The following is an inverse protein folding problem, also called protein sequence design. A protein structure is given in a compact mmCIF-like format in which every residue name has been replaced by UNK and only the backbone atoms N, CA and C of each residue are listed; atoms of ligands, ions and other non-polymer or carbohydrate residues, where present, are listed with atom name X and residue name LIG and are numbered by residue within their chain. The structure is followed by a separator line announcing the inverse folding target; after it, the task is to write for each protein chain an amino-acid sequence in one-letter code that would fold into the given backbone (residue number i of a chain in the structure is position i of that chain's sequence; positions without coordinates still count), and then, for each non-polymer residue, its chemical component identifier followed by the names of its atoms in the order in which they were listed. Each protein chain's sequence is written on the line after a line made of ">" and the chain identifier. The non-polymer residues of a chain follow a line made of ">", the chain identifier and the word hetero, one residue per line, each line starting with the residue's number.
data_IF_996983716721
#
_entry.id   IF_996983716721
#
_cell.length_a   1.000
_cell.length_b   1.000
_cell.length_c   1.000
_cell.angle_alpha   90.00
_cell.angle_beta   90.00
_cell.angle_gamma   90.00
#
_symmetry.space_group_name_H-M   'P 1'
#
loop_
_entity.id
_entity.type
_entity.pdbx_description
1 polymer ?
#
# COMPACT_ATOMS: atom_id res chain seq x y z
N UNK A 1 18.92 0.69 -14.30
CA UNK A 1 20.02 2.00 -14.63
C UNK A 1 19.26 3.28 -14.96
N UNK A 2 18.01 3.47 -15.33
CA UNK A 2 17.60 4.76 -15.97
C UNK A 2 17.00 5.38 -15.03
N UNK A 3 16.26 4.64 -13.82
CA UNK A 3 15.87 5.33 -12.54
C UNK A 3 17.36 5.90 -11.72
N UNK A 4 18.83 5.33 -12.05
CA UNK A 4 19.56 5.77 -10.80
C UNK A 4 20.23 7.31 -11.96
N UNK A 5 19.69 7.21 -13.19
CA UNK A 5 20.63 7.95 -14.14
C UNK A 5 19.63 9.77 -13.54
N UNK A 6 18.40 9.81 -13.11
CA UNK A 6 17.36 10.34 -12.46
C UNK A 6 18.00 10.82 -11.07
N UNK A 7 18.15 10.00 -10.10
CA UNK A 7 18.11 9.95 -8.43
C UNK A 7 19.76 9.28 -8.21
N UNK A 8 20.45 9.44 -8.58
CA UNK A 8 21.62 8.61 -8.48
C UNK A 8 22.11 7.13 -8.05
N UNK A 9 22.52 6.65 -7.55
CA UNK A 9 23.05 5.13 -7.03
C UNK A 9 23.14 4.85 -5.69
N UNK A 10 22.81 3.56 -4.95
CA UNK A 10 23.23 3.57 -3.51
C UNK A 10 24.19 4.30 -3.27
N UNK A 11 25.68 4.42 -3.80
CA UNK A 11 26.92 5.04 -3.40
C UNK A 11 27.01 6.30 -3.36
N UNK A 12 25.99 7.25 -4.23
CA UNK A 12 26.28 8.34 -4.07
C UNK A 12 25.37 9.24 -3.42
N UNK A 13 25.46 10.59 -2.83
CA UNK A 13 24.44 11.55 -2.26
C UNK A 13 22.91 11.47 -2.85
N UNK A 14 22.58 10.48 -3.07
CA UNK A 14 21.09 10.79 -4.05
C UNK A 14 20.14 11.46 -3.52
N UNK A 15 19.25 12.55 -4.65
CA UNK A 15 18.56 13.54 -3.93
C UNK A 15 17.60 13.67 -5.59
N UNK A 16 16.22 13.76 -5.02
CA UNK A 16 15.47 14.35 -6.28
C UNK A 16 14.55 15.50 -5.55
N UNK A 17 13.85 16.38 -6.30
CA UNK A 17 13.03 17.42 -5.75
C UNK A 17 13.63 17.87 -4.16
N UNK A 18 15.06 17.47 -3.93
CA UNK A 18 15.26 18.41 -2.52
C UNK A 18 14.92 16.97 -1.38
N UNK A 19 14.26 15.70 -2.07
CA UNK A 19 14.16 15.18 -1.06
C UNK A 19 15.63 13.87 -1.15
N UNK A 20 16.13 13.15 -0.18
CA UNK A 20 17.03 12.82 -0.10
C UNK A 20 16.69 11.14 0.10
N UNK A 21 17.08 10.42 -1.45
CA UNK A 21 16.97 8.93 -1.99
C UNK A 21 18.10 8.07 -1.56
N UNK A 22 17.05 6.95 -0.59
CA UNK A 22 18.02 5.53 -0.44
C UNK A 22 17.17 4.01 -1.59
N UNK A 23 18.23 3.26 -1.09
CA UNK A 23 17.55 2.44 -2.40
C UNK A 23 17.79 1.06 -1.36
N UNK A 24 16.90 0.12 -1.02
CA UNK A 24 16.67 -1.02 -0.71
C UNK A 24 16.84 -1.49 -1.78
N UNK A 25 17.13 -2.69 -1.70
CA UNK A 25 17.23 -3.92 -2.29
C UNK A 25 17.02 -5.36 -1.90
N UNK A 26 15.78 -5.55 -2.36
CA UNK A 26 14.96 -7.10 -2.40
C UNK A 26 15.35 -8.25 -3.16
N UNK A 27 16.77 -9.04 -1.97
CA UNK A 27 17.45 -9.90 -2.08
C UNK A 27 16.64 -11.05 -2.80
N UNK A 28 16.25 -12.31 -3.68
CA UNK A 28 16.00 -13.36 -3.88
C UNK A 28 16.48 -14.29 -2.60
N UNK A 29 15.60 -15.06 -2.49
CA UNK A 29 16.22 -16.13 -0.73
C UNK A 29 16.60 -17.33 -2.38
N UNK A 30 17.09 -17.92 -1.55
CA UNK A 30 17.96 -19.24 -2.32
C UNK A 30 16.90 -20.34 -2.50
N UNK A 31 17.22 -20.36 -4.06
CA UNK A 31 16.15 -21.36 -4.94
C UNK A 31 15.04 -20.60 -5.49
N UNK A 32 15.04 -19.11 -5.42
CA UNK A 32 13.76 -18.59 -6.21
C UNK A 32 14.28 -17.62 -7.51
N UNK A 33 13.55 -17.42 -8.41
CA UNK A 33 14.05 -16.73 -9.36
C UNK A 33 12.67 -15.66 -9.41
N UNK A 34 12.00 -15.14 -8.22
CA UNK A 34 11.30 -13.98 -8.32
C UNK A 34 11.49 -13.88 -6.95
N UNK A 35 10.94 -12.14 -6.17
CA UNK A 35 10.77 -11.65 -5.32
C UNK A 35 9.98 -12.45 -4.54
N UNK A 36 10.36 -12.61 -2.78
CA UNK A 36 9.18 -12.85 -2.44
C UNK A 36 7.76 -12.31 -2.32
N UNK A 37 7.82 -11.42 -2.53
CA UNK A 37 6.82 -10.39 -2.32
C UNK A 37 6.82 -8.75 -2.03
N UNK A 38 5.87 -8.25 -1.79
CA UNK A 38 5.22 -6.87 -1.29
C UNK A 38 5.63 -6.58 -0.09
N UNK A 39 5.30 -7.42 1.05
CA UNK A 39 5.32 -7.23 2.51
C UNK A 39 7.14 -8.01 3.03
N UNK A 40 7.97 -8.57 2.09
CA UNK A 40 9.14 -9.15 2.09
C UNK A 40 9.87 -8.15 1.88
N UNK A 41 9.64 -7.44 0.69
CA UNK A 41 9.89 -6.34 0.31
C UNK A 41 10.42 -4.95 1.30
N UNK A 42 9.16 -4.82 2.07
CA UNK A 42 9.11 -3.89 3.32
C UNK A 42 9.82 -4.50 4.44
N UNK A 43 9.90 -5.72 4.84
CA UNK A 43 10.95 -6.27 5.55
C UNK A 43 12.14 -6.42 5.31
N UNK A 44 12.51 -6.25 4.12
CA UNK A 44 13.96 -6.36 3.86
C UNK A 44 14.66 -5.03 3.86
N UNK A 45 13.65 -3.34 3.45
CA UNK A 45 13.43 -2.47 3.61
C UNK A 45 14.16 -2.28 5.15
N UNK A 46 13.01 -2.64 6.17
CA UNK A 46 13.43 -2.43 7.57
C UNK A 46 14.55 -3.18 8.21
N UNK A 47 15.25 -4.04 7.27
CA UNK A 47 16.42 -4.60 7.73
C UNK A 47 17.27 -3.78 7.28
N UNK A 48 17.49 -3.05 6.10
CA UNK A 48 18.66 -2.63 5.61
C UNK A 48 18.83 -0.87 6.21
N UNK A 49 17.61 0.06 6.52
CA UNK A 49 17.20 0.97 7.56
C UNK A 49 16.61 0.82 8.74
N UNK A 50 17.34 0.52 9.78
CA UNK A 50 16.64 0.08 11.12
C UNK A 50 16.00 0.97 12.05
N UNK A 51 16.76 2.39 11.63
CA UNK A 51 16.01 3.18 12.00
C UNK A 51 14.51 3.42 11.77
N UNK A 52 14.29 3.46 10.58
CA UNK A 52 12.85 3.35 10.21
C UNK A 52 11.60 2.26 11.05
N UNK A 53 12.32 1.26 11.94
CA UNK A 53 11.59 0.16 13.48
C UNK A 53 11.12 1.47 14.47
N UNK A 54 11.71 2.92 14.40
CA UNK A 54 11.40 3.78 15.81
C UNK A 54 10.78 4.78 14.72
N UNK A 55 10.36 4.94 13.84
CA UNK A 55 9.31 5.88 13.24
C UNK A 55 8.08 5.52 11.88
N UNK A 56 7.04 6.36 12.10
CA UNK A 56 6.45 6.77 11.18
C UNK A 56 6.14 6.60 10.00
N UNK A 57 6.31 5.59 9.07
CA UNK A 57 7.09 6.01 7.38
C UNK A 57 5.51 5.50 6.63
N UNK A 58 5.06 5.62 5.37
CA UNK A 58 4.61 5.86 4.39
C UNK A 58 5.00 4.62 3.36
N UNK A 59 4.30 3.78 3.15
CA UNK A 59 4.33 2.67 1.89
C UNK A 59 3.40 2.94 0.74
N UNK A 60 3.57 2.83 -0.20
CA UNK A 60 3.21 2.64 -1.30
C UNK A 60 3.76 2.08 -2.81
N UNK A 61 2.95 1.80 -3.77
CA UNK A 61 3.15 1.16 -4.85
C UNK A 61 3.84 2.50 -5.68
N UNK A 62 4.97 1.77 -6.83
CA UNK A 62 5.56 2.91 -7.01
C UNK A 62 5.20 3.10 -8.61
N UNK A 63 4.14 2.35 -8.74
CA UNK A 63 2.99 2.55 -10.21
C UNK A 63 2.35 3.51 -10.50
N UNK A 64 1.47 3.87 -9.36
CA UNK A 64 0.26 4.47 -8.95
C UNK A 64 0.84 6.21 -8.61
N UNK A 65 0.12 6.89 -9.45
CA UNK A 65 0.36 8.29 -9.32
C UNK A 65 -1.06 9.18 -7.67
N UNK A 66 -0.59 9.19 -6.52
CA UNK A 66 -1.22 9.66 -5.76
C UNK A 66 -0.84 11.24 -5.43
N UNK A 67 -2.12 11.56 -5.01
CA UNK A 67 -1.93 13.43 -4.48
C UNK A 67 -0.99 13.56 -3.33
N UNK A 68 -0.89 14.93 -3.73
CA UNK A 68 -0.04 15.31 -2.68
C UNK A 68 -1.32 15.39 -1.41
N UNK A 69 -2.75 15.66 -1.51
CA UNK A 69 -3.50 15.77 -0.42
C UNK A 69 -3.63 14.75 0.16
N UNK A 70 -3.52 13.18 -0.06
CA UNK A 70 -3.40 11.84 0.17
C UNK A 70 -1.94 12.04 1.07
N UNK A 71 -1.25 11.79 0.75
CA UNK A 71 0.16 12.07 1.77
C UNK A 71 -0.41 12.94 2.90
N UNK A 72 -0.52 14.24 2.46
CA UNK A 72 -0.47 15.20 3.95
C UNK A 72 -2.20 14.35 4.80
N UNK A 73 -3.13 13.65 4.35
CA UNK A 73 -3.75 12.97 5.01
C UNK A 73 -3.04 12.16 6.08
N UNK A 74 -2.62 11.32 5.23
CA UNK A 74 -1.47 10.48 6.40
C UNK A 74 -1.14 10.62 7.53
N UNK A 75 -0.14 12.03 7.30
CA UNK A 75 0.37 12.64 7.83
C UNK A 75 0.04 13.68 9.12
N UNK A 76 -1.42 13.90 8.94
CA UNK A 76 -2.19 14.06 10.43
C UNK A 76 -2.10 13.70 11.54
N UNK A 77 -2.48 14.32 12.58
CA UNK A 77 -2.39 13.83 13.91
C UNK A 77 -4.00 12.82 14.16
N UNK A 78 -3.84 12.01 14.65
CA UNK A 78 -4.70 11.03 14.35
C UNK A 78 -4.63 9.53 15.91
N UNK A 79 -6.29 9.05 15.83
CA UNK A 79 -6.58 8.78 17.07
C UNK A 79 -5.85 6.94 16.62
N UNK A 80 -4.82 6.91 16.26
CA UNK A 80 -4.53 5.25 15.77
C UNK A 80 -3.29 5.52 15.41
N UNK A 81 -2.01 4.84 15.80
CA UNK A 81 -0.52 4.69 15.34
C UNK A 81 -0.44 4.58 13.65
N UNK A 82 -1.51 3.81 13.43
CA UNK A 82 -1.55 3.77 11.93
C UNK A 82 -2.66 4.09 11.05
N UNK A 83 -2.68 3.97 9.70
CA UNK A 83 -3.20 4.75 9.00
C UNK A 83 -3.35 4.25 7.34
N UNK A 84 -4.41 3.92 6.83
CA UNK A 84 -4.40 3.60 5.19
C UNK A 84 -5.33 4.97 4.68
N UNK A 85 -5.39 5.02 2.93
CA UNK A 85 -6.34 5.67 2.69
C UNK A 85 -7.45 4.59 2.23
N UNK A 86 -8.59 4.99 1.99
CA UNK A 86 -9.61 3.96 1.46
C UNK A 86 -10.39 5.06 0.22
N UNK A 87 -9.95 4.60 -0.79
CA UNK A 87 -10.89 5.07 -1.83
C UNK A 87 -12.33 4.85 -2.43
N UNK A 88 -12.78 5.47 -2.85
CA UNK A 88 -13.92 5.69 -2.93
C UNK A 88 -14.02 4.75 -4.62
N UNK A 89 -14.81 3.83 -4.63
CA UNK A 89 -15.07 2.72 -6.35
C UNK A 89 -15.31 3.56 -7.17
N UNK A 90 -16.47 4.77 -6.25
CA UNK A 90 -17.21 5.63 -7.77
C UNK A 90 -16.12 6.74 -8.46
N UNK A 91 -14.94 6.76 -7.70
CA UNK A 91 -14.14 7.96 -7.67
C UNK A 91 -13.58 7.62 -8.89
N UNK A 92 -12.87 6.19 -8.84
CA UNK A 92 -11.82 5.65 -9.83
C UNK A 92 -12.88 5.33 -11.10
N UNK A 93 -11.38 6.35 -12.44
CA UNK A 93 -11.99 5.86 -14.11
C UNK A 93 -11.41 4.77 -14.69
N UNK A 94 -11.69 3.67 -13.69
CA UNK A 94 -10.83 2.50 -14.73
C UNK A 94 -12.09 2.07 -15.14
N UNK A 95 -11.57 0.59 -15.89
CA UNK A 95 -12.65 -0.19 -16.71
C UNK A 95 -13.53 -1.10 -15.41
N UNK A 96 -14.85 -1.60 -15.26
CA UNK A 96 -15.59 -2.68 -14.10
C UNK A 96 -14.52 -3.65 -13.84
N UNK A 97 -14.05 -3.84 -15.29
CA UNK A 97 -12.75 -5.36 -14.74
C UNK A 97 -12.19 -4.99 -14.03
N UNK A 98 -11.15 -3.66 -14.14
CA UNK A 98 -9.96 -3.55 -13.40
C UNK A 98 -10.11 -3.11 -12.42
N UNK A 99 -11.73 -1.96 -11.49
CA UNK A 99 -12.23 -1.87 -10.54
C UNK A 99 -12.34 -3.23 -9.98
N UNK A 100 -12.78 -4.60 -10.53
CA UNK A 100 -13.62 -5.52 -9.99
C UNK A 100 -12.06 -6.40 -8.82
N UNK A 101 -11.09 -6.37 -9.40
CA UNK A 101 -9.65 -6.39 -9.37
C UNK A 101 -9.25 -5.94 -7.85
N UNK A 102 -9.53 -5.09 -7.91
CA UNK A 102 -9.16 -4.40 -6.32
C UNK A 102 -9.59 -4.97 -5.00
N UNK A 103 -9.14 -4.96 -3.52
CA UNK A 103 -9.28 -5.41 -2.25
C UNK A 103 -10.02 -4.12 -1.84
N UNK A 104 -11.29 -4.90 -1.52
CA UNK A 104 -12.51 -3.80 -1.08
C UNK A 104 -12.28 -4.30 0.88
N UNK A 105 -11.89 -2.80 0.95
CA UNK A 105 -12.81 -2.68 3.10
C UNK A 105 -13.52 -2.76 3.45
N UNK A 106 -13.48 -3.96 4.36
CA UNK A 106 -13.97 -3.61 5.75
C UNK A 106 -14.04 -2.52 7.00
N UNK A 107 -14.95 -1.19 6.88
CA UNK A 107 -14.60 -0.30 7.85
C UNK A 107 -15.38 0.16 8.11
N UNK A 108 -15.27 0.25 9.98
CA UNK A 108 -16.10 0.60 10.82
C UNK A 108 -16.92 1.64 10.96
N UNK A 109 -18.08 2.20 11.85
CA UNK A 109 -18.55 3.50 11.89
C UNK A 109 -17.53 4.01 12.59
N UNK A 110 -16.37 3.64 13.26
CA UNK A 110 -15.71 4.89 13.95
C UNK A 110 -14.23 4.94 12.78
N UNK A 111 -14.18 4.69 11.32
CA UNK A 111 -13.43 4.80 10.61
C UNK A 111 -12.28 3.68 11.01
N UNK A 112 -11.82 2.85 12.04
CA UNK A 112 -11.20 1.80 12.02
C UNK A 112 -11.57 0.39 10.74
N UNK A 113 -10.06 0.10 10.20
CA UNK A 113 -9.85 -0.92 9.21
C UNK A 113 -10.29 -2.57 10.39
N UNK A 114 -11.81 -3.23 9.60
CA UNK A 114 -11.85 -4.42 10.16
C UNK A 114 -11.86 -5.74 9.28
N UNK A 115 -11.50 -5.14 8.14
CA UNK A 115 -10.32 -6.18 7.32
C UNK A 115 -10.45 -5.63 5.73
N UNK A 116 -9.73 -6.67 4.73
CA UNK A 116 -9.70 -6.13 3.66
C UNK A 116 -9.73 -7.91 2.89
N UNK A 117 -10.76 -7.37 1.72
CA UNK A 117 -11.62 -8.27 0.99
C UNK A 117 -10.65 -8.17 -0.25
N UNK A 118 -9.72 -9.67 -0.62
CA UNK A 118 -9.19 -9.24 -1.91
C UNK A 118 -9.73 -9.92 -2.78
N UNK A 119 -10.28 -9.21 -3.86
CA UNK A 119 -10.85 -9.94 -5.20
C UNK A 119 -12.55 -10.37 -4.83
N UNK A 120 -13.40 -9.51 -4.19
CA UNK A 120 -14.63 -10.07 -4.20
C UNK A 120 -15.48 -10.31 -5.41
N UNK A 121 -16.21 -10.62 -5.52
CA UNK A 121 -16.77 -10.44 -6.65
C UNK A 121 -18.20 -9.74 -6.18
N UNK A 122 -18.93 -8.87 -7.05
CA UNK A 122 -19.69 -7.93 -7.00
C UNK A 122 -20.84 -8.58 -6.10
N UNK A 123 -21.37 -9.25 -5.98
CA UNK A 123 -22.47 -9.48 -4.64
C UNK A 123 -21.74 -9.45 -3.36
N UNK A 124 -20.70 -9.95 -2.86
CA UNK A 124 -19.89 -9.89 -1.97
C UNK A 124 -19.25 -8.08 -1.84
N UNK A 125 -18.83 -7.63 -2.82
CA UNK A 125 -18.84 -6.41 -2.75
C UNK A 125 -19.91 -5.27 -1.96
N UNK A 126 -20.71 -5.42 -2.69
CA UNK A 126 -21.87 -5.32 -2.05
C UNK A 126 -22.10 -4.94 -0.63
N UNK A 127 -21.88 -6.07 0.09
CA UNK A 127 -22.18 -6.32 1.43
C UNK A 127 -20.93 -5.11 2.09
N UNK A 128 -20.06 -4.64 1.78
CA UNK A 128 -19.24 -3.82 2.25
C UNK A 128 -19.16 -2.65 2.02
N UNK A 129 -20.90 -1.54 1.67
CA UNK A 129 -20.94 -0.07 1.36
C UNK A 129 -20.84 0.26 2.60
N UNK A 130 -20.08 1.76 2.93
CA UNK A 130 -20.12 1.97 4.36
C UNK A 130 -21.39 3.27 3.94
N UNK A 131 -21.77 3.91 5.65
CA UNK A 131 -23.06 4.58 5.83
C UNK A 131 -23.46 5.80 4.64
N UNK A 132 -22.74 5.91 3.62
CA UNK A 132 -23.10 6.77 2.64
C UNK A 132 -23.25 6.14 1.30
N UNK A 133 -23.27 4.48 1.28
CA UNK A 133 -23.51 3.26 0.48
C UNK A 133 -22.40 3.39 -0.69
N UNK A 134 -20.94 3.83 0.00
CA UNK A 134 -19.71 4.09 -1.03
C UNK A 134 -19.25 2.32 -0.78
N UNK A 135 -18.52 1.65 -1.77
CA UNK A 135 -17.59 1.06 -1.54
C UNK A 135 -16.07 0.99 -1.68
N UNK A 136 -15.55 0.98 -0.28
CA UNK A 136 -14.09 1.61 -0.64
C UNK A 136 -12.95 0.43 -0.61
N UNK A 137 -12.27 0.96 -1.82
CA UNK A 137 -10.77 -0.28 -1.88
C UNK A 137 -9.74 0.46 -2.01
N UNK A 138 -8.43 -0.38 -1.41
CA UNK A 138 -7.29 -0.40 -1.43
C UNK A 138 -6.60 0.27 -3.27
N UNK A 139 -5.83 1.39 -2.66
CA UNK A 139 -4.90 1.64 -3.96
C UNK A 139 -3.32 1.33 -3.49
N UNK A 140 -3.13 0.59 -2.19
CA UNK A 140 -1.93 0.53 -1.47
C UNK A 140 -1.16 1.38 -0.91
N UNK A 141 -1.53 2.63 -0.78
CA UNK A 141 -1.01 3.82 0.40
C UNK A 141 -0.97 3.57 1.98
N UNK A 142 -0.13 3.44 2.70
CA UNK A 142 -0.56 2.86 3.91
C UNK A 142 0.72 3.93 4.75
N UNK A 143 0.15 4.02 6.20
CA UNK A 143 1.33 4.65 7.24
C UNK A 143 1.56 4.20 8.43
N UNK A 144 2.66 3.79 8.68
CA UNK A 144 2.62 2.59 10.03
C UNK A 144 3.79 2.97 11.09
N UNK A 145 3.74 2.67 11.78
CA UNK A 145 4.87 2.69 12.78
C UNK A 145 5.21 1.51 12.39
N UNK A 146 7.19 1.40 12.39
CA UNK A 146 7.82 0.34 11.83
C UNK A 146 7.82 -0.91 12.89
N UNK A 147 7.88 -0.21 14.58
CA UNK A 147 7.77 -1.19 15.91
C UNK A 147 6.73 -1.93 15.75
N UNK A 148 5.65 -1.46 15.49
CA UNK A 148 4.01 -2.38 15.36
C UNK A 148 4.31 -3.47 14.30
N UNK A 149 4.52 -3.02 12.72
CA UNK A 149 4.25 -3.91 11.82
C UNK A 149 5.40 -4.51 11.37
N UNK A 150 6.49 -4.56 11.74
CA UNK A 150 7.62 -5.47 11.54
C UNK A 150 7.35 -6.30 12.27
N UNK A 151 6.85 -7.19 12.86
CA UNK A 151 6.51 -8.72 13.22
C UNK A 151 5.50 -9.30 12.39
N UNK A 152 4.61 -8.40 12.11
CA UNK A 152 3.72 -9.14 11.03
C UNK A 152 4.09 -8.93 9.35
N UNK A 153 5.37 -8.46 9.58
CA UNK A 153 6.20 -8.82 8.27
C UNK A 153 6.58 -9.90 8.23
N UNK A 154 7.73 -10.24 9.45
CA UNK A 154 8.09 -11.69 9.67
C UNK A 154 7.39 -12.60 9.58
N UNK A 155 6.03 -12.46 9.97
CA UNK A 155 5.03 -13.97 10.14
C UNK A 155 4.17 -13.85 9.10
N UNK A 156 4.28 -12.76 8.16
CA UNK A 156 3.26 -13.11 7.17
C UNK A 156 3.59 -13.91 6.16
N UNK A 157 2.38 -14.91 6.48
CA UNK A 157 2.24 -16.08 5.95
C UNK A 157 2.34 -16.14 4.15
N UNK A 158 2.41 -17.44 3.77
CA UNK A 158 3.05 -17.22 1.90
C UNK A 158 2.17 -17.91 1.70
N UNK A 159 1.64 -16.87 0.53
CA UNK A 159 0.47 -17.32 -0.26
C UNK A 159 0.36 -18.61 -1.17
N UNK A 160 -0.26 -19.68 -1.03
CA UNK A 160 -0.73 -20.96 -1.14
C UNK A 160 -0.50 -20.70 -2.44
N UNK A 161 -1.13 -20.27 -3.78
CA UNK A 161 -0.67 -20.02 -4.79
C UNK A 161 0.12 -19.43 -5.59
N UNK A 162 -0.23 -18.27 -5.03
CA UNK A 162 1.38 -16.90 -5.55
C UNK A 162 2.53 -17.20 -4.92
N UNK A 163 2.84 -18.39 -3.78
CA UNK A 163 3.68 -18.32 -3.51
C UNK A 163 4.40 -16.90 -3.23
N UNK A 164 3.72 -15.79 -2.58
CA UNK A 164 4.62 -15.30 -2.12
C UNK A 164 4.09 -14.48 -0.74
N UNK A 165 4.65 -13.63 -0.22
CA UNK A 165 4.22 -12.63 1.02
C UNK A 165 3.80 -11.54 0.74
N UNK A 166 2.28 -11.44 0.68
CA UNK A 166 1.82 -9.81 0.27
C UNK A 166 1.79 -9.00 1.32
N UNK A 167 1.97 -8.32 0.88
CA UNK A 167 1.74 -6.91 2.33
C UNK A 167 0.06 -6.43 2.65
N UNK A 168 -1.03 -6.85 2.22
CA UNK A 168 -1.91 -7.19 2.72
C UNK A 168 -2.42 -8.01 3.35
N UNK A 169 -1.80 -9.30 3.68
CA UNK A 169 -1.73 -10.66 4.70
C UNK A 169 -1.50 -10.09 5.89
N UNK A 170 -0.07 -9.02 5.54
CA UNK A 170 0.28 -8.73 7.07
C UNK A 170 -0.36 -7.51 7.45
N UNK A 171 -1.05 -6.86 6.86
CA UNK A 171 -1.82 -5.59 7.49
C UNK A 171 -2.81 -6.35 8.09
N UNK A 172 -3.61 -7.42 7.74
CA UNK A 172 -4.18 -8.68 8.22
C UNK A 172 -4.53 -8.88 9.14
N UNK A 173 -3.25 -9.95 9.56
CA UNK A 173 -2.48 -9.82 10.49
C UNK A 173 -2.33 -9.50 11.69
N UNK A 174 -2.13 -7.82 11.68
CA UNK A 174 -2.32 -6.91 12.29
C UNK A 174 -3.09 -6.46 13.01
N UNK A 175 -4.50 -6.58 12.26
CA UNK A 175 -5.00 -5.90 12.34
C UNK A 175 -6.24 -7.24 13.39
N UNK A 176 -6.21 -8.23 12.69
CA UNK A 176 -6.50 -9.38 13.77
C UNK A 176 -6.12 -9.43 14.94
N UNK A 177 -4.79 -9.17 15.30
CA UNK A 177 -4.33 -9.31 16.36
C UNK A 177 -4.04 -8.42 17.28
N UNK A 178 -4.15 -6.94 17.02
CA UNK A 178 -4.54 -5.77 17.07
C UNK A 178 -5.42 -4.77 16.57
N UNK A 179 -6.80 -5.54 16.86
CA UNK A 179 -8.07 -4.39 16.48
C UNK A 179 -7.44 -2.97 16.80
N UNK A 180 -8.80 -2.04 16.16
CA UNK A 180 -8.85 -0.85 16.00
C UNK A 180 -7.07 0.13 16.24
N UNK A 181 -6.09 -0.13 15.55
CA UNK A 181 -4.82 0.17 15.00
C UNK A 181 -4.49 0.67 13.86
N UNK A 182 -5.30 0.56 12.76
CA UNK A 182 -5.59 1.21 11.19
C UNK A 182 -6.43 1.87 10.91
N UNK A 183 -6.20 3.40 11.29
CA UNK A 183 -7.47 4.29 11.09
C UNK A 183 -7.45 4.31 9.21
N UNK A 184 -8.87 4.28 8.59
CA UNK A 184 -9.17 4.52 7.17
C UNK A 184 -9.83 6.51 7.13
N UNK A 185 -8.82 6.71 6.24
CA UNK A 185 -9.25 7.94 5.39
C UNK A 185 -9.85 7.84 3.90
N UNK A 186 -11.51 8.68 4.19
CA UNK A 186 -12.04 8.11 2.86
C UNK A 186 -11.25 9.58 1.55
N UNK A 187 -11.19 8.96 0.49
CA UNK A 187 -10.77 9.57 -0.50
C UNK A 187 -11.66 9.27 -1.64
N UNK A 188 -12.36 10.18 -2.40
CA UNK A 188 -13.15 10.62 -3.52
C UNK A 188 -12.28 10.94 -5.23
N UNK A 189 -11.25 10.12 -5.38
CA UNK A 189 -10.51 10.73 -6.55
C UNK A 189 -9.83 9.74 -7.21
N UNK A 190 -9.23 10.02 -8.64
CA UNK A 190 -9.11 9.12 -9.56
C UNK A 190 -7.43 9.13 -9.00
N UNK A 191 -6.66 7.64 -8.95
CA UNK A 191 -5.51 7.05 -8.86
C UNK A 191 -5.18 6.89 -10.59
N UNK A 192 -3.97 7.50 -11.15
CA UNK A 192 -3.16 6.82 -11.88
C UNK A 192 -2.54 6.07 -11.45
N UNK A 193 -2.54 4.73 -12.84
CA UNK A 193 -1.94 3.33 -11.97
C UNK A 193 -1.03 2.96 -13.61
N UNK A 194 0.03 2.34 -13.21
CA UNK A 194 0.84 2.11 -14.39
C UNK A 194 1.20 0.74 -14.60
N UNK A 195 0.26 0.24 -14.99
CA UNK A 195 -0.03 -1.90 -14.76
C UNK A 195 0.46 -2.05 -15.92
N UNK A 196 0.20 -1.47 -17.26
CA UNK A 196 0.34 -1.70 -18.67
C UNK A 196 0.70 -0.92 -19.46
N UNK A 197 1.21 -0.63 -20.86
CA UNK A 197 2.06 -0.17 -21.57
C UNK A 197 1.30 1.19 -22.05
N UNK A 198 0.00 0.50 -22.53
CA UNK A 198 -1.42 1.57 -22.55
C UNK A 198 -2.04 2.28 -21.47
N UNK A 199 -1.37 2.35 -20.56
CA UNK A 199 -1.64 3.24 -19.12
C UNK A 199 -0.56 4.61 -18.87
N UNK A 200 0.70 4.29 -19.91
CA UNK A 200 1.23 5.51 -20.31
C UNK A 200 0.80 6.56 -21.13
N UNK A 201 0.23 6.80 -22.10
CA UNK A 201 -0.74 7.83 -22.44
C UNK A 201 -1.18 8.91 -21.49
N UNK A 202 -2.21 7.86 -19.82
CA UNK A 202 -2.69 8.81 -19.44
C UNK A 202 -1.55 9.32 -18.09
N UNK A 203 -0.37 9.51 -18.42
CA UNK A 203 0.52 10.01 -17.69
C UNK A 203 1.22 10.99 -18.43
N UNK A 204 1.21 11.28 -19.93
CA UNK A 204 1.64 12.16 -20.64
C UNK A 204 1.20 13.54 -20.77
N UNK A 205 0.20 13.63 -20.27
CA UNK A 205 -0.60 15.12 -19.95
C UNK A 205 -0.54 15.81 -18.31
N UNK A 206 0.62 15.15 -17.89
CA UNK A 206 0.88 15.59 -16.44
C UNK A 206 2.10 16.99 -15.97
#
# INVERSE_FOLDING_TARGET
>A
EAFQQWVGNARSNNSFAGAKVHFALQHLSEGREKPLGTADAVEQALEQYPALLHETFTICNGDNLYSSAAFKQLLQDRKAPNALISYARSGLKFSDERIAKFAVMDIDTEGFLKGIIEKPDQETAEKYRDDIGEIRVSMNIFSFQGAQLYPYLKNCPIHPERQEKELPNAIKLLNEKEPKQILCFGRAEHILDLTAAQDIAAFEGI
#
